data_IF_021072706528
#
_entry.id   IF_021072706528
#
_cell.length_a   1.000
_cell.length_b   1.000
_cell.length_c   1.000
_cell.angle_alpha   90.00
_cell.angle_beta   90.00
_cell.angle_gamma   90.00
#
_symmetry.space_group_name_H-M   'P 1'
#
loop_
_entity.id
_entity.type
_entity.pdbx_description
1 polymer ?
#
# COMPACT_ATOMS: atom_id res chain seq x y z
N UNK A 1 -0.72 0.39 32.30
CA UNK A 1 1.25 0.30 31.71
C UNK A 1 1.55 1.42 32.24
N UNK A 2 2.36 1.39 32.82
CA UNK A 2 3.34 2.53 33.84
C UNK A 2 4.16 2.88 32.53
N UNK A 3 4.12 4.24 31.33
CA UNK A 3 5.37 4.41 30.48
C UNK A 3 6.64 4.75 31.54
N UNK A 4 7.94 4.28 31.71
CA UNK A 4 9.21 4.42 31.55
C UNK A 4 9.29 5.66 31.20
N UNK A 5 9.86 7.14 32.39
CA UNK A 5 9.94 8.34 32.13
C UNK A 5 10.89 8.42 30.93
N UNK A 6 11.27 9.34 29.67
CA UNK A 6 11.55 9.13 28.75
C UNK A 6 11.31 8.16 27.66
N UNK A 7 10.30 7.22 27.83
CA UNK A 7 9.94 6.30 26.85
C UNK A 7 9.14 7.23 25.59
N UNK A 8 9.37 7.14 24.21
CA UNK A 8 8.75 8.21 23.47
C UNK A 8 7.48 6.81 23.12
N UNK A 9 6.10 7.70 22.74
CA UNK A 9 5.24 6.91 22.32
C UNK A 9 5.41 5.98 21.72
N UNK A 10 4.67 4.92 20.85
CA UNK A 10 4.55 3.98 20.60
C UNK A 10 2.79 4.78 19.61
N UNK A 11 3.06 5.16 18.05
CA UNK A 11 2.26 5.42 17.11
C UNK A 11 2.03 4.18 16.24
N UNK A 12 0.49 4.43 15.92
CA UNK A 12 0.23 3.29 15.22
C UNK A 12 -0.77 4.02 14.24
N UNK A 13 -0.80 3.67 12.51
CA UNK A 13 -1.17 4.65 11.55
C UNK A 13 -3.26 4.60 12.23
N UNK A 14 -3.46 3.48 12.22
CA UNK A 14 -5.05 3.05 12.81
C UNK A 14 -5.37 4.97 13.71
N UNK A 15 -4.28 4.96 14.74
CA UNK A 15 -4.70 5.95 15.57
C UNK A 15 -4.28 6.98 15.27
N UNK A 16 -3.70 7.43 13.75
CA UNK A 16 -3.60 8.61 12.82
C UNK A 16 -4.94 9.91 13.60
N UNK A 17 -6.53 9.89 13.88
CA UNK A 17 -7.08 11.00 14.40
C UNK A 17 -6.47 11.54 15.74
N UNK A 18 -5.87 10.70 16.60
CA UNK A 18 -5.28 10.93 18.11
C UNK A 18 -3.96 11.91 17.56
N UNK A 19 -3.47 11.82 16.54
CA UNK A 19 -2.19 11.95 16.20
C UNK A 19 -2.31 13.15 15.08
N UNK A 20 -3.00 13.30 14.35
CA UNK A 20 -3.36 14.96 13.89
C UNK A 20 -3.64 15.89 14.65
N UNK A 21 -4.10 16.27 15.09
CA UNK A 21 -3.95 17.44 16.31
C UNK A 21 -2.71 17.39 16.83
N UNK A 22 -1.71 16.56 16.98
CA UNK A 22 -0.76 16.78 17.62
C UNK A 22 0.91 17.19 16.30
N UNK A 23 0.10 16.59 15.68
CA UNK A 23 1.33 17.41 14.17
C UNK A 23 1.02 18.53 13.68
N UNK A 24 -0.17 18.97 14.12
CA UNK A 24 -0.41 20.48 13.90
C UNK A 24 -0.01 21.73 14.62
N UNK A 25 0.05 21.07 16.33
CA UNK A 25 0.69 21.65 17.11
C UNK A 25 1.97 21.56 17.06
N UNK A 26 2.66 21.04 16.66
CA UNK A 26 3.96 20.44 16.56
C UNK A 26 4.76 21.21 15.62
N UNK A 27 4.04 21.53 14.15
CA UNK A 27 4.01 22.15 12.88
C UNK A 27 4.07 23.94 13.37
N UNK A 28 2.59 24.05 14.05
CA UNK A 28 2.59 25.29 14.93
C UNK A 28 3.50 25.99 15.80
N UNK A 29 4.41 24.66 16.33
CA UNK A 29 5.61 25.07 16.98
C UNK A 29 7.05 25.11 16.85
N UNK A 30 7.05 24.54 15.48
CA UNK A 30 7.98 24.59 15.51
C UNK A 30 9.35 23.27 16.00
N UNK A 31 8.04 22.11 16.29
CA UNK A 31 8.91 20.94 16.57
C UNK A 31 9.17 20.30 15.75
N UNK A 32 10.38 20.90 14.91
CA UNK A 32 10.51 19.73 13.83
C UNK A 32 10.69 17.98 14.19
N UNK A 33 11.50 18.28 14.93
CA UNK A 33 12.26 16.69 15.67
C UNK A 33 11.32 15.74 16.25
N UNK A 34 10.08 16.25 17.23
CA UNK A 34 8.97 15.59 17.01
C UNK A 34 7.75 15.06 16.15
N UNK A 35 8.20 16.30 14.73
CA UNK A 35 6.94 15.85 13.58
C UNK A 35 7.89 14.84 13.06
N UNK A 36 8.85 14.95 12.73
CA UNK A 36 9.79 13.81 11.92
C UNK A 36 9.54 12.32 12.90
N UNK A 37 9.89 12.17 13.87
CA UNK A 37 9.10 11.24 14.61
C UNK A 37 7.99 10.49 14.89
N UNK A 38 7.13 11.50 14.83
CA UNK A 38 5.57 10.85 14.71
C UNK A 38 5.41 10.15 12.99
N UNK A 39 6.10 11.36 12.08
CA UNK A 39 5.84 10.72 10.47
C UNK A 39 6.46 9.66 10.02
N UNK A 40 7.71 9.39 10.83
CA UNK A 40 8.83 8.09 10.78
C UNK A 40 7.96 6.67 11.31
N UNK A 41 7.39 7.00 12.34
CA UNK A 41 6.22 6.30 13.09
C UNK A 41 5.35 5.48 12.13
N UNK A 42 4.87 6.44 12.00
CA UNK A 42 3.48 6.52 10.82
C UNK A 42 3.91 5.64 9.32
N UNK A 43 5.10 6.30 9.26
CA UNK A 43 5.11 5.16 7.44
C UNK A 43 6.05 3.85 8.11
N UNK A 44 6.32 3.47 9.29
CA UNK A 44 6.67 2.52 9.99
C UNK A 44 5.75 1.31 10.18
N UNK A 45 4.41 1.66 10.33
CA UNK A 45 3.21 0.63 10.55
C UNK A 45 2.88 0.17 9.17
N UNK A 46 3.26 -0.51 8.88
CA UNK A 46 3.33 -1.20 7.81
C UNK A 46 1.73 -2.40 7.99
N UNK A 47 1.27 -2.56 8.93
CA UNK A 47 1.07 -3.86 9.47
C UNK A 47 -0.53 -3.00 9.84
N UNK A 48 -0.91 -1.67 10.35
CA UNK A 48 -2.66 -1.77 10.52
C UNK A 48 -2.61 -0.84 9.00
N UNK A 49 -4.25 -0.69 8.78
CA UNK A 49 -4.65 0.00 7.88
C UNK A 49 -5.12 1.12 8.37
N UNK A 50 -4.86 2.46 7.95
CA UNK A 50 -4.77 3.62 8.24
C UNK A 50 -6.24 3.68 7.87
N UNK A 51 -6.50 4.75 8.98
CA UNK A 51 -8.04 5.10 9.16
C UNK A 51 -8.64 6.25 8.16
N UNK A 52 -7.59 7.01 8.10
CA UNK A 52 -7.73 8.12 7.06
C UNK A 52 -6.05 8.22 6.01
N UNK A 53 -6.15 7.18 5.36
CA UNK A 53 -4.77 7.53 4.40
C UNK A 53 -5.17 8.42 3.76
N UNK A 54 -6.10 9.36 3.11
CA UNK A 54 -6.03 9.94 2.70
C UNK A 54 -5.17 11.90 3.43
N UNK A 55 -5.15 11.87 4.51
CA UNK A 55 -5.00 12.93 4.87
C UNK A 55 -3.54 12.12 5.65
N UNK A 56 -3.40 11.32 5.77
CA UNK A 56 -1.67 10.26 6.32
C UNK A 56 -0.66 10.96 4.54
N UNK A 57 -1.23 10.86 3.54
CA UNK A 57 -0.85 11.34 2.38
C UNK A 57 -0.84 12.81 2.02
N UNK A 58 -1.98 13.32 2.82
CA UNK A 58 -1.96 14.97 2.69
C UNK A 58 -0.51 15.57 3.47
N UNK A 59 -0.48 14.71 4.78
CA UNK A 59 0.80 15.04 5.66
C UNK A 59 2.20 14.83 5.15
N UNK A 60 2.41 13.90 4.26
CA UNK A 60 3.40 13.20 3.72
C UNK A 60 3.94 13.68 2.69
N UNK A 61 3.00 14.95 1.89
CA UNK A 61 3.79 15.84 0.85
C UNK A 61 3.37 17.51 1.69
N UNK A 62 2.96 17.57 2.46
CA UNK A 62 3.24 18.89 2.98
C UNK A 62 4.23 18.92 3.49
N UNK A 63 4.78 18.25 4.16
CA UNK A 63 5.86 17.63 5.17
C UNK A 63 7.12 17.14 4.46
N UNK A 64 6.98 16.45 2.97
CA UNK A 64 7.97 16.12 1.92
C UNK A 64 8.82 14.97 2.69
N UNK A 65 7.75 14.23 3.46
CA UNK A 65 8.21 13.05 4.12
C UNK A 65 8.08 11.84 3.08
N UNK A 66 8.88 11.57 2.63
CA UNK A 66 9.30 10.17 1.23
C UNK A 66 8.92 9.23 1.60
N UNK A 67 9.07 8.61 3.26
CA UNK A 67 8.40 7.20 3.56
C UNK A 67 7.40 7.27 3.53
N UNK A 68 6.86 8.57 3.99
CA UNK A 68 5.08 8.31 4.65
C UNK A 68 3.75 8.35 3.07
N UNK A 69 4.45 9.40 1.84
CA UNK A 69 4.32 9.54 0.79
C UNK A 69 4.70 7.93 0.15
N UNK A 70 5.41 7.76 -0.08
CA UNK A 70 5.72 6.21 -0.55
C UNK A 70 4.34 5.14 0.16
N UNK A 71 4.72 4.78 1.39
CA UNK A 71 3.63 3.90 2.02
C UNK A 71 2.30 4.03 1.71
N UNK A 72 1.92 5.50 1.23
CA UNK A 72 0.09 5.70 1.20
C UNK A 72 0.10 5.54 -0.05
N UNK A 73 1.16 6.03 -0.89
CA UNK A 73 0.94 5.80 -2.54
C UNK A 73 0.59 4.14 -2.45
N UNK A 74 1.64 3.26 -2.02
CA UNK A 74 1.00 2.07 -1.85
C UNK A 74 0.39 1.36 -1.08
N UNK A 75 -0.28 1.86 -0.43
CA UNK A 75 -1.75 1.33 0.80
C UNK A 75 -2.96 1.83 -0.82
N UNK A 76 -2.86 2.83 -1.43
CA UNK A 76 -3.84 3.05 -2.57
C UNK A 76 -3.71 2.44 -3.77
N UNK A 77 -2.15 2.57 -4.27
CA UNK A 77 -2.43 1.45 -5.14
C UNK A 77 -2.74 0.49 -5.66
N UNK A 78 -2.41 -0.73 -3.91
CA UNK A 78 -2.71 -1.76 -3.90
C UNK A 78 -3.98 -2.08 -3.61
N UNK A 79 -5.29 -1.14 -3.17
CA UNK A 79 -6.34 -1.43 -2.49
C UNK A 79 -7.60 -2.06 -3.72
N UNK A 80 -7.93 -2.60 -3.47
CA UNK A 80 -9.19 -3.53 -4.70
C UNK A 80 -10.34 -1.94 -5.63
N UNK A 81 -10.43 -1.53 -4.03
CA UNK A 81 -11.71 -0.41 -4.23
C UNK A 81 -10.83 0.74 -4.35
N UNK A 82 -12.12 1.19 -5.63
CA UNK A 82 -11.58 2.79 -6.11
C UNK A 82 -11.23 4.05 -5.12
N UNK A 83 -10.90 5.18 -5.20
CA UNK A 83 -11.19 6.24 -4.44
C UNK A 83 -12.37 6.53 -4.37
N UNK A 84 -12.73 6.99 -3.09
CA UNK A 84 -13.91 7.30 -2.68
C UNK A 84 -14.14 8.65 -3.11
N UNK A 85 -14.99 9.30 -2.51
CA UNK A 85 -15.53 10.35 -2.92
C UNK A 85 -14.91 11.02 -2.11
N UNK A 86 -15.00 11.21 -0.75
CA UNK A 86 -14.69 11.75 -0.23
C UNK A 86 -12.82 11.86 0.75
N UNK A 87 -12.30 10.52 -0.39
CA UNK A 87 -10.81 10.43 -0.54
C UNK A 87 -10.30 11.64 -1.58
N UNK A 88 -11.58 11.61 -2.97
CA UNK A 88 -10.89 12.86 -3.91
C UNK A 88 -10.80 14.16 -3.46
N UNK A 89 -12.32 14.34 -2.86
CA UNK A 89 -12.52 15.40 -2.46
C UNK A 89 -11.39 16.05 -0.98
N UNK A 90 -10.53 14.92 0.00
CA UNK A 90 -9.72 15.45 0.83
C UNK A 90 -8.24 15.23 -0.20
N UNK A 91 -8.00 15.00 -1.07
CA UNK A 91 -6.75 14.70 -1.90
C UNK A 91 -6.67 16.01 -2.49
N UNK A 92 -7.82 16.31 -2.94
CA UNK A 92 -8.16 17.51 -4.33
C UNK A 92 -7.23 17.07 -5.50
N UNK A 93 -6.25 17.74 -6.10
CA UNK A 93 -5.17 17.89 -7.35
C UNK A 93 -3.98 16.38 -6.82
N UNK A 94 -4.26 16.19 -5.81
CA UNK A 94 -3.33 15.02 -5.45
C UNK A 94 -3.93 13.35 -5.95
N UNK A 95 -5.59 13.60 -5.66
CA UNK A 95 -5.97 12.32 -6.34
C UNK A 95 -6.17 11.81 -8.05
N UNK A 96 -5.22 12.67 -8.38
CA UNK A 96 -4.72 12.61 -9.85
C UNK A 96 -3.64 12.07 -10.35
N UNK A 97 -2.53 11.70 -9.11
CA UNK A 97 -1.68 11.21 -9.07
C UNK A 97 -2.00 9.84 -8.47
N UNK A 98 -2.45 9.79 -7.23
CA UNK A 98 -3.22 8.52 -6.88
C UNK A 98 -3.63 7.10 -7.40
N UNK A 99 -4.73 8.15 -8.42
CA UNK A 99 -4.92 7.10 -9.33
C UNK A 99 -4.42 6.70 -10.54
N UNK A 100 -3.26 7.58 -11.31
CA UNK A 100 -1.79 7.13 -12.15
C UNK A 100 -1.25 6.64 -11.79
N UNK A 101 -0.55 6.57 -10.43
CA UNK A 101 0.27 5.38 -9.91
C UNK A 101 -1.02 4.13 -9.72
N UNK A 102 -1.54 3.89 -9.27
CA UNK A 102 -2.64 2.50 -9.01
C UNK A 102 -2.92 2.16 -10.30
N UNK A 103 -3.18 3.31 -11.88
CA UNK A 103 -3.51 2.37 -12.59
C UNK A 103 -2.46 2.12 -13.36
N UNK A 104 -0.90 2.20 -13.32
CA UNK A 104 0.29 2.30 -13.60
C UNK A 104 0.61 0.75 -13.20
N UNK A 105 0.44 0.78 -11.78
CA UNK A 105 0.56 -0.66 -11.25
C UNK A 105 -0.43 -1.31 -11.99
N UNK A 106 -1.46 -1.68 -11.99
CA UNK A 106 -2.67 -2.65 -13.31
C UNK A 106 -1.84 -3.01 -14.06
N UNK A 107 -1.46 -1.81 -14.97
CA UNK A 107 -1.35 -1.72 -16.68
C UNK A 107 -0.15 -2.73 -16.12
N UNK A 108 0.80 -2.51 -15.60
CA UNK A 108 2.07 -3.04 -15.41
C UNK A 108 2.08 -4.75 -15.30
N UNK A 109 0.87 -4.85 -13.83
CA UNK A 109 0.64 -5.73 -13.94
C UNK A 109 0.15 -7.03 -14.69
N UNK A 110 -0.55 -6.15 -15.21
CA UNK A 110 -1.48 -6.77 -16.34
C UNK A 110 -1.59 -7.49 -17.60
N UNK A 111 -0.41 -6.63 -18.08
CA UNK A 111 0.63 -6.84 -19.45
C UNK A 111 1.09 -8.57 -19.75
N UNK A 112 1.42 -8.60 -18.89
CA UNK A 112 1.90 -9.98 -18.73
C UNK A 112 2.82 -10.49 -17.67
N UNK A 113 1.57 -11.04 -16.66
CA UNK A 113 1.56 -11.35 -15.29
C UNK A 113 2.68 -12.63 -15.08
N UNK A 114 2.48 -13.40 -16.09
CA UNK A 114 2.85 -14.57 -15.83
C UNK A 114 4.40 -14.65 -16.25
N UNK A 115 4.74 -14.03 -17.23
CA UNK A 115 6.33 -13.79 -17.59
C UNK A 115 6.85 -13.33 -16.45
N UNK A 116 6.58 -12.05 -16.25
CA UNK A 116 6.97 -10.96 -15.49
C UNK A 116 7.33 -11.72 -13.88
N UNK A 117 5.86 -11.69 -13.74
CA UNK A 117 5.84 -12.08 -11.54
C UNK A 117 5.86 -13.45 -11.50
N UNK A 118 5.77 -14.40 -12.75
CA UNK A 118 5.68 -15.92 -12.31
C UNK A 118 7.09 -16.35 -11.24
N UNK A 119 7.91 -15.91 -11.92
CA UNK A 119 9.54 -16.20 -11.05
C UNK A 119 9.55 -15.59 -10.13
N UNK A 120 9.05 -14.55 -9.10
CA UNK A 120 9.02 -13.76 -7.91
C UNK A 120 7.69 -14.93 -7.15
N UNK A 121 7.05 -15.36 -7.17
CA UNK A 121 6.27 -16.60 -6.60
C UNK A 121 7.01 -17.58 -6.36
N UNK A 122 7.04 -17.68 -5.52
CA UNK A 122 8.08 -19.23 -4.45
C UNK A 122 7.03 -20.20 -3.91
N UNK A 123 6.01 -20.92 -4.57
CA UNK A 123 5.64 -22.16 -4.18
C UNK A 123 6.29 -22.51 -2.86
N UNK A 124 5.94 -23.12 -2.10
CA UNK A 124 6.39 -24.54 -1.32
C UNK A 124 7.05 -25.64 -1.95
N UNK A 125 8.50 -25.55 -0.61
CA UNK A 125 9.97 -26.42 -1.49
C UNK A 125 9.01 -27.80 -2.12
N UNK A 126 8.07 -28.79 -1.24
CA UNK A 126 7.38 -29.98 -1.09
C UNK A 126 6.19 -29.56 -2.19
N UNK A 127 5.60 -28.52 -3.29
CA UNK A 127 5.11 -28.34 -3.98
C UNK A 127 5.06 -28.91 -5.26
N UNK A 128 4.91 -30.27 -5.85
CA UNK A 128 4.37 -31.07 -6.84
C UNK A 128 4.08 -30.39 -7.80
N UNK A 129 3.09 -29.02 -7.79
CA UNK A 129 2.42 -28.53 -8.70
C UNK A 129 2.77 -26.63 -8.58
N UNK A 130 4.57 -26.66 -9.15
CA UNK A 130 4.50 -25.32 -8.91
C UNK A 130 3.99 -24.70 -9.96
N UNK A 131 4.16 -24.77 -10.69
CA UNK A 131 3.92 -23.83 -12.29
C UNK A 131 2.32 -23.28 -11.93
N UNK A 132 1.52 -24.43 -11.36
CA UNK A 132 0.06 -24.18 -11.55
C UNK A 132 -0.19 -23.91 -10.36
N UNK A 133 0.64 -23.45 -9.06
CA UNK A 133 0.29 -22.98 -7.82
C UNK A 133 0.41 -21.60 -8.49
N UNK A 134 1.58 -21.32 -8.72
CA UNK A 134 2.27 -19.92 -9.30
C UNK A 134 1.02 -19.57 -10.13
N UNK A 135 0.56 -20.10 -11.14
CA UNK A 135 -0.67 -19.57 -12.21
C UNK A 135 -1.89 -18.80 -11.46
N UNK A 136 -1.83 -20.14 -10.29
CA UNK A 136 -3.90 -19.92 -9.70
C UNK A 136 -3.29 -18.43 -8.78
N UNK A 137 -2.16 -18.16 -8.03
CA UNK A 137 -2.08 -17.15 -8.00
C UNK A 137 -1.96 -15.65 -8.47
N UNK A 138 -1.53 -15.72 -9.55
CA UNK A 138 -1.55 -14.82 -10.49
C UNK A 138 -3.05 -14.35 -11.11
N UNK A 139 -3.79 -15.24 -11.63
CA UNK A 139 -4.85 -15.54 -11.83
C UNK A 139 -5.92 -14.87 -10.82
N UNK A 140 -5.76 -15.41 -9.15
CA UNK A 140 -6.76 -14.69 -8.50
C UNK A 140 -6.16 -13.12 -8.54
N UNK A 141 -4.75 -12.95 -8.53
CA UNK A 141 -4.34 -11.43 -8.28
C UNK A 141 -4.99 -10.71 -9.63
N UNK A 142 -4.91 -11.20 -10.80
CA UNK A 142 -5.56 -10.49 -11.69
C UNK A 142 -7.38 -10.58 -11.50
N UNK A 143 -8.01 -11.13 -10.81
CA UNK A 143 -9.26 -10.74 -10.67
C UNK A 143 -9.85 -10.50 -9.78
N UNK A 144 -8.61 -9.82 -8.38
CA UNK A 144 -8.87 -9.13 -7.88
C UNK A 144 -8.19 -7.11 -8.30
N UNK A 145 -8.10 -7.56 -9.52
CA UNK A 145 -7.52 -6.02 -10.30
C UNK A 145 -8.74 -5.79 -11.43
N UNK A 146 -9.54 -6.70 -11.84
CA UNK A 146 -10.35 -6.39 -12.56
C UNK A 146 -11.62 -6.63 -12.25
N UNK A 147 -12.35 -7.19 -11.19
CA UNK A 147 -13.39 -7.07 -10.75
C UNK A 147 -14.18 -6.15 -10.68
N UNK A 148 -15.39 -6.17 -10.91
CA UNK A 148 -16.20 -5.20 -10.70
C UNK A 148 -16.15 -4.51 -9.29
N UNK A 149 -15.88 -2.98 -9.36
CA UNK A 149 -15.94 -2.32 -7.79
C UNK A 149 -17.78 -2.77 -7.06
N UNK A 150 -18.60 -2.84 -8.03
CA UNK A 150 -19.92 -2.99 -7.38
C UNK A 150 -19.93 -4.43 -6.77
N UNK A 151 -19.29 -5.12 -7.11
CA UNK A 151 -18.73 -6.55 -6.52
C UNK A 151 -18.42 -6.59 -5.05
N UNK A 152 -17.54 -5.51 -5.05
CA UNK A 152 -16.89 -5.74 -4.11
C UNK A 152 -17.99 -5.00 -2.42
N UNK A 153 -18.15 -5.42 -1.45
CA UNK A 153 -18.17 -5.06 -0.44
C UNK A 153 -17.63 -3.51 0.05
N UNK A 154 -18.75 -2.22 0.42
CA UNK A 154 -18.13 -1.04 0.52
C UNK A 154 -16.94 -0.75 1.36
N UNK A 155 -16.73 -1.73 2.76
CA UNK A 155 -16.22 -1.81 3.19
C UNK A 155 -14.48 -2.80 3.66
N UNK A 156 -14.33 -2.96 1.58
CA UNK A 156 -12.96 -3.98 1.76
C UNK A 156 -11.92 -3.22 1.94
N UNK A 157 -11.34 -3.75 3.00
CA UNK A 157 -9.72 -3.41 3.25
C UNK A 157 -8.89 -4.42 2.83
N UNK A 158 -9.26 -4.88 2.09
CA UNK A 158 -8.46 -5.93 1.67
C UNK A 158 -7.86 -5.36 0.33
N UNK A 159 -6.39 -5.85 -0.12
CA UNK A 159 -5.91 -5.38 -1.16
C UNK A 159 -5.75 -6.11 -2.19
N UNK A 160 -4.79 -6.21 -3.35
CA UNK A 160 -5.14 -6.93 -4.75
C UNK A 160 -4.54 -8.48 -4.35
N UNK A 161 -3.44 -8.29 -3.23
CA UNK A 161 -2.65 -9.98 -3.28
C UNK A 161 -3.44 -10.51 -1.82
N UNK A 162 -4.92 -10.00 -1.67
CA UNK A 162 -5.64 -10.74 -1.13
C UNK A 162 -5.97 -12.81 -2.07
N UNK A 163 -5.54 -13.42 -1.85
CA UNK A 163 -6.18 -14.65 -2.48
C UNK A 163 -7.09 -15.67 -1.59
N UNK A 164 -8.38 -15.14 -1.82
CA UNK A 164 -9.17 -16.56 -1.14
C UNK A 164 -9.19 -17.96 -2.19
N UNK A 165 -8.87 -17.45 -3.18
CA UNK A 165 -8.73 -19.07 -3.40
C UNK A 165 -8.43 -20.34 -3.38
N UNK A 166 -8.96 -21.39 -3.41
CA UNK A 166 -8.54 -22.55 -2.54
C UNK A 166 -7.87 -23.51 -4.11
N UNK A 167 -7.60 -22.96 -4.78
CA UNK A 167 -6.78 -23.64 -5.70
C UNK A 167 -5.32 -23.97 -6.05
N UNK A 168 -4.92 -23.78 -4.88
CA UNK A 168 -3.26 -23.98 -4.81
C UNK A 168 -3.08 -25.55 -4.37
N UNK A 169 -2.10 -26.08 -4.29
CA UNK A 169 -2.53 -27.51 -3.70
C UNK A 169 -1.22 -27.43 -1.83
N UNK A 170 -2.33 -28.47 -1.57
CA UNK A 170 -2.94 -28.69 0.13
C UNK A 170 -0.98 -27.99 0.59
N UNK A 171 0.45 -28.44 0.21
CA UNK A 171 1.37 -27.34 0.60
C UNK A 171 1.44 -26.00 0.61
N UNK A 172 0.83 -25.34 -0.70
CA UNK A 172 0.76 -24.07 -0.61
C UNK A 172 -0.25 -23.17 -0.02
N UNK A 173 -1.13 -23.86 0.51
CA UNK A 173 -2.46 -23.41 0.42
C UNK A 173 -1.87 -22.79 1.87
N UNK A 174 -0.97 -23.14 3.71
CA UNK A 174 -0.84 -22.14 4.52
C UNK A 174 -0.66 -20.53 4.59
N UNK A 175 0.57 -21.02 2.69
CA UNK A 175 1.40 -20.01 2.82
C UNK A 175 1.24 -18.88 1.44
N UNK A 176 -0.02 -19.17 0.78
CA UNK A 176 -0.70 -18.80 -0.16
C UNK A 176 -0.61 -17.15 -0.36
N UNK A 177 -0.91 -16.23 0.69
CA UNK A 177 -0.80 -14.86 0.92
C UNK A 177 0.49 -14.75 1.05
N UNK A 178 1.27 -14.99 1.50
CA UNK A 178 2.59 -15.04 1.67
C UNK A 178 3.13 -14.92 -0.01
N UNK A 179 2.73 -15.93 -0.52
CA UNK A 179 3.33 -15.99 -1.91
C UNK A 179 2.72 -14.70 -3.02
N UNK A 180 1.95 -14.45 -2.46
CA UNK A 180 0.91 -13.43 -3.33
C UNK A 180 1.85 -12.03 -3.15
N UNK A 181 1.91 -11.40 -1.48
CA UNK A 181 2.61 -10.30 -1.22
C UNK A 181 4.10 -10.33 -1.74
N UNK A 182 4.73 -11.54 -1.97
CA UNK A 182 6.03 -11.32 -2.22
C UNK A 182 6.54 -10.28 -3.58
N UNK A 183 5.35 -9.92 -4.39
CA UNK A 183 4.89 -9.16 -5.52
C UNK A 183 5.08 -7.86 -5.06
N UNK A 184 5.02 -7.54 -3.28
CA UNK A 184 4.69 -5.94 -3.62
C UNK A 184 6.14 -5.46 -3.26
N UNK A 185 7.05 -6.64 -3.81
CA UNK A 185 8.81 -5.93 -3.85
C UNK A 185 9.29 -5.74 -5.38
N UNK A 186 10.43 -5.42 -5.30
CA UNK A 186 10.53 -5.24 -7.10
C UNK A 186 10.04 -4.15 -7.85
N UNK A 187 9.35 -4.92 -8.80
CA UNK A 187 9.33 -3.81 -10.39
C UNK A 187 7.80 -2.83 -9.80
N UNK A 188 7.27 -3.52 -9.48
CA UNK A 188 5.85 -2.84 -8.55
C UNK A 188 5.92 -1.46 -7.28
N UNK A 189 7.26 -1.90 -6.67
CA UNK A 189 7.96 -1.03 -5.92
C UNK A 189 8.52 0.09 -6.54
N UNK A 190 9.27 0.30 -7.71
CA UNK A 190 10.02 0.64 -8.35
C UNK A 190 8.94 2.16 -9.17
N UNK A 191 7.98 1.42 -9.52
CA UNK A 191 7.17 2.32 -10.46
C UNK A 191 6.16 3.20 -8.88
N UNK A 192 6.18 3.12 -8.10
CA UNK A 192 6.01 3.55 -6.76
C UNK A 192 6.84 4.37 -6.58
N UNK A 193 8.25 4.19 -6.52
CA UNK A 193 9.23 5.43 -5.79
C UNK A 193 9.50 5.92 -7.55
N UNK A 194 9.51 6.11 -8.55
CA UNK A 194 9.40 6.81 -9.58
C UNK A 194 8.10 8.19 -9.36
N UNK A 195 7.20 7.42 -8.78
CA UNK A 195 5.65 8.05 -8.81
C UNK A 195 5.91 8.91 -7.30
N UNK A 196 6.77 8.74 -6.28
CA UNK A 196 7.07 9.40 -5.08
C UNK A 196 7.95 10.50 -5.30
N UNK A 197 8.73 10.51 -6.22
CA UNK A 197 9.63 11.51 -6.16
C UNK A 197 9.22 12.58 -7.22
N UNK A 198 8.19 12.56 -7.77
CA UNK A 198 7.44 14.04 -8.81
C UNK A 198 7.78 13.83 -9.85
N UNK A 199 7.37 13.51 -10.94
CA UNK A 199 8.16 14.15 -12.29
C UNK A 199 8.06 15.07 -12.69
N UNK A 200 9.29 15.90 -12.13
CA UNK A 200 9.97 17.10 -12.76
C UNK A 200 9.66 16.93 -14.36
N UNK A 201 8.90 17.73 -15.17
CA UNK A 201 9.00 17.82 -16.50
C UNK A 201 10.07 18.04 -16.89
N UNK A 202 11.17 17.74 -18.10
CA UNK A 202 11.92 18.36 -18.57
C UNK A 202 11.30 18.96 -19.52
N UNK A 203 11.51 20.37 -18.97
CA UNK A 203 11.48 21.76 -20.35
C UNK A 203 12.76 21.57 -21.00
N UNK A 204 12.45 20.46 -22.18
CA UNK A 204 13.46 20.99 -23.30
C UNK A 204 12.94 21.98 -23.65
#
# INVERSE_FOLDING_TARGET
>A
MDRKPGALPVILSKDFPIWEPVLEATSALDMAGIREYILDQLAGDLTSIPSSPEKLLRWGISSSHQSLILEMLRFFAYRRLPLSEEEVITLGEHAARVMFVRERVRTTFLSNPLVRFGRDISPHNMCSKRTECRKFIIEAIVQNMTGSPNEIPKDDASDIFQVTSNRVCAQCQPIKLEMARTLRKGDLDDILRESSEGHVPNRE
#
